data_IF_917065359154
#
_entry.id   IF_917065359154
#
_cell.length_a   1.000
_cell.length_b   1.000
_cell.length_c   1.000
_cell.angle_alpha   90.00
_cell.angle_beta   90.00
_cell.angle_gamma   90.00
#
_symmetry.space_group_name_H-M   'P 1'
#
loop_
_entity.id
_entity.type
_entity.pdbx_description
1 polymer ?
#
# COMPACT_ATOMS: atom_id res chain seq x y z
N UNK A 1 36.43 -42.06 44.65
CA UNK A 1 35.47 -41.61 43.87
C UNK A 1 33.93 -41.71 43.16
N UNK A 2 33.43 -41.32 43.14
CA UNK A 2 31.71 -40.89 43.22
C UNK A 2 30.65 -41.35 42.20
N UNK A 3 30.36 -42.24 43.00
CA UNK A 3 28.72 -42.54 42.62
C UNK A 3 28.22 -42.48 40.68
N UNK A 4 27.44 -43.06 40.49
CA UNK A 4 26.23 -43.61 39.70
C UNK A 4 25.79 -42.03 38.75
N UNK A 5 25.49 -42.44 37.23
CA UNK A 5 24.46 -41.79 36.66
C UNK A 5 24.17 -42.22 35.26
N UNK A 6 23.78 -43.48 34.82
CA UNK A 6 23.07 -43.46 33.93
C UNK A 6 21.27 -43.19 33.41
N UNK A 7 21.58 -42.15 32.92
CA UNK A 7 20.31 -41.54 32.37
C UNK A 7 20.15 -41.95 31.27
N UNK A 8 18.87 -42.62 30.80
CA UNK A 8 18.50 -43.38 29.64
C UNK A 8 17.20 -42.09 29.14
N UNK A 9 17.47 -41.64 28.54
CA UNK A 9 16.81 -40.29 27.25
C UNK A 9 15.62 -41.65 26.12
N UNK A 10 14.43 -41.18 27.30
CA UNK A 10 13.61 -41.54 26.07
C UNK A 10 12.96 -41.11 24.91
N UNK A 11 13.08 -41.26 23.65
CA UNK A 11 13.04 -40.99 22.66
C UNK A 11 11.02 -40.76 22.58
N UNK A 12 10.89 -39.71 22.31
CA UNK A 12 9.34 -39.28 22.16
C UNK A 12 8.77 -39.73 20.74
N UNK A 13 8.19 -40.79 20.63
CA UNK A 13 7.59 -40.95 19.04
C UNK A 13 7.02 -39.43 18.69
N UNK A 14 7.47 -39.22 17.00
CA UNK A 14 6.96 -38.31 16.08
C UNK A 14 5.28 -38.86 15.75
N UNK A 15 4.39 -37.68 15.94
CA UNK A 15 2.76 -37.72 15.65
C UNK A 15 3.25 -37.92 14.32
N UNK A 16 3.22 -39.61 13.85
CA UNK A 16 2.84 -39.59 12.67
C UNK A 16 1.27 -39.16 11.97
N UNK A 17 1.42 -38.13 11.34
CA UNK A 17 0.31 -37.60 10.69
C UNK A 17 0.13 -38.80 9.51
N UNK A 18 -1.14 -39.88 9.79
CA UNK A 18 -2.00 -40.57 8.52
C UNK A 18 -2.20 -40.24 7.71
N UNK A 19 -1.99 -40.35 6.82
CA UNK A 19 -2.37 -39.67 5.14
C UNK A 19 -3.34 -40.58 4.90
N UNK A 20 -4.50 -39.97 4.63
CA UNK A 20 -6.02 -40.58 4.26
C UNK A 20 -6.20 -41.08 3.20
N UNK A 21 -6.70 -41.77 3.08
CA UNK A 21 -6.60 -43.10 1.77
C UNK A 21 -7.62 -42.09 0.42
N UNK A 22 -7.02 -42.31 -0.77
CA UNK A 22 -8.00 -41.60 -1.50
C UNK A 22 -9.41 -42.53 -1.85
N UNK A 23 -10.34 -41.84 -1.58
CA UNK A 23 -11.78 -42.05 -2.01
C UNK A 23 -11.65 -41.70 -3.72
N UNK A 24 -12.67 -42.46 -4.16
CA UNK A 24 -13.44 -42.60 -5.17
C UNK A 24 -14.63 -42.69 -5.83
N UNK A 25 -15.03 -41.79 -6.43
CA UNK A 25 -16.10 -41.52 -7.02
C UNK A 25 -17.84 -41.77 -6.58
N UNK A 26 -18.43 -40.46 -5.71
CA UNK A 26 -19.94 -40.44 -6.43
C UNK A 26 -20.10 -38.91 -5.93
N UNK A 27 -21.30 -38.81 -6.62
CA UNK A 27 -22.19 -37.24 -5.96
C UNK A 27 -22.81 -37.09 -4.89
N UNK A 28 -23.33 -35.58 -4.38
CA UNK A 28 -24.45 -35.77 -3.14
C UNK A 28 -24.01 -35.95 -1.94
N UNK A 29 -23.38 -35.38 -1.17
CA UNK A 29 -24.18 -34.90 0.06
C UNK A 29 -23.45 -33.18 0.28
N UNK A 30 -24.83 -32.55 0.52
CA UNK A 30 -24.93 -31.50 1.09
C UNK A 30 -24.52 -31.39 2.64
N UNK A 31 -23.13 -30.90 2.60
CA UNK A 31 -22.94 -30.43 4.61
C UNK A 31 -22.53 -29.05 4.00
N UNK A 32 -23.24 -28.19 4.89
CA UNK A 32 -22.77 -26.77 5.56
C UNK A 32 -21.94 -26.94 6.26
N UNK A 33 -20.31 -26.55 5.12
CA UNK A 33 -19.87 -26.07 6.16
C UNK A 33 -19.73 -24.29 6.04
N UNK A 34 -19.93 -23.53 7.00
CA UNK A 34 -20.01 -21.87 7.30
C UNK A 34 -18.70 -21.65 6.92
N UNK A 35 -18.28 -21.13 5.37
CA UNK A 35 -17.38 -20.91 5.50
C UNK A 35 -16.99 -19.04 6.10
N UNK A 36 -16.62 -19.47 7.53
CA UNK A 36 -16.20 -18.13 7.76
C UNK A 36 -15.22 -17.32 7.03
N UNK A 37 -15.96 -16.74 6.04
CA UNK A 37 -15.97 -15.34 5.22
C UNK A 37 -14.90 -14.17 6.18
N UNK A 38 -14.03 -14.82 6.96
CA UNK A 38 -13.25 -13.55 7.27
C UNK A 38 -12.56 -12.57 6.11
N UNK A 39 -12.84 -11.55 5.97
CA UNK A 39 -12.32 -10.27 5.15
C UNK A 39 -11.08 -10.62 6.11
N UNK A 40 -9.98 -10.61 5.81
CA UNK A 40 -8.79 -10.79 6.24
C UNK A 40 -8.51 -8.82 5.83
N UNK A 41 -8.67 -8.26 6.70
CA UNK A 41 -8.79 -6.72 7.42
C UNK A 41 -7.02 -6.75 6.91
N UNK A 42 -7.11 -6.02 5.72
CA UNK A 42 -6.15 -6.03 5.10
C UNK A 42 -5.73 -4.52 5.87
N UNK A 43 -4.39 -4.40 6.32
CA UNK A 43 -3.60 -3.33 7.00
C UNK A 43 -3.63 -2.34 5.95
N UNK A 44 -4.25 -0.92 6.00
CA UNK A 44 -3.96 0.19 4.84
C UNK A 44 -3.37 1.03 5.65
N UNK A 45 -2.12 1.83 5.27
CA UNK A 45 -0.89 2.44 5.36
C UNK A 45 -1.98 4.07 5.04
N UNK A 46 -2.37 4.11 4.10
CA UNK A 46 -3.40 4.75 3.65
C UNK A 46 -4.88 4.68 3.52
N UNK A 47 -5.68 5.51 4.15
CA UNK A 47 -7.54 5.47 3.52
C UNK A 47 -7.29 7.28 3.04
N UNK A 48 -7.89 7.06 2.26
CA UNK A 48 -8.62 7.85 1.04
C UNK A 48 -10.13 7.50 0.59
N UNK A 49 -10.67 8.91 0.77
CA UNK A 49 -12.13 8.68 -0.12
C UNK A 49 -12.10 10.29 -0.35
N UNK A 50 -13.00 10.69 -1.43
CA UNK A 50 -12.71 12.13 -1.94
C UNK A 50 -13.06 13.22 -0.92
N UNK A 51 -12.38 14.47 -0.27
CA UNK A 51 -12.03 15.28 0.62
C UNK A 51 -12.03 14.58 1.80
N UNK A 52 -11.52 13.39 2.23
CA UNK A 52 -11.01 12.53 2.96
C UNK A 52 -9.76 12.08 3.24
N UNK A 53 -8.65 12.20 3.84
CA UNK A 53 -7.88 11.20 3.47
C UNK A 53 -7.21 11.23 4.89
N UNK A 54 -6.58 9.63 5.49
CA UNK A 54 -6.08 9.10 6.91
C UNK A 54 -5.03 8.76 6.67
N UNK A 55 -3.75 8.46 7.76
CA UNK A 55 -2.90 8.23 7.50
C UNK A 55 -2.83 6.80 8.86
N UNK A 56 -1.86 6.00 8.59
CA UNK A 56 -2.01 5.32 9.59
C UNK A 56 -0.50 5.15 10.53
N UNK A 57 -0.20 6.11 11.71
CA UNK A 57 1.01 6.68 11.95
C UNK A 57 2.09 5.37 12.55
N UNK A 58 2.79 5.18 11.55
CA UNK A 58 3.68 4.01 12.00
C UNK A 58 4.80 4.38 12.92
N UNK A 59 4.48 5.73 13.49
CA UNK A 59 5.64 5.70 14.61
C UNK A 59 5.23 4.87 15.86
N UNK A 60 3.75 4.39 16.30
CA UNK A 60 3.09 4.16 17.13
C UNK A 60 2.72 2.14 16.76
N UNK A 61 3.47 1.76 16.09
CA UNK A 61 3.72 0.46 15.49
C UNK A 61 4.76 -0.31 15.95
N UNK A 62 4.80 -1.55 16.15
CA UNK A 62 3.25 -2.66 16.34
C UNK A 62 2.56 -2.41 17.47
N UNK A 63 3.06 -1.09 18.68
CA UNK A 63 2.02 -1.52 19.92
C UNK A 63 0.79 -0.83 19.56
N UNK A 64 0.37 0.30 18.60
CA UNK A 64 -1.11 0.68 18.27
C UNK A 64 -0.95 1.19 17.05
N UNK A 65 -2.10 0.79 16.62
CA UNK A 65 -2.60 1.03 15.56
C UNK A 65 -3.56 2.29 15.33
N UNK A 66 -3.15 3.51 14.84
CA UNK A 66 -4.03 4.83 15.30
C UNK A 66 -4.01 5.24 13.86
N UNK A 67 -5.11 5.77 13.45
CA UNK A 67 -4.95 6.96 11.95
C UNK A 67 -5.11 8.41 12.26
N UNK A 68 -4.47 9.38 11.77
CA UNK A 68 -4.54 10.52 11.90
C UNK A 68 -5.32 11.34 10.54
N UNK A 69 -5.92 12.28 10.40
CA UNK A 69 -6.86 12.73 9.39
C UNK A 69 -5.85 13.77 9.13
N UNK A 70 -5.38 14.01 7.80
CA UNK A 70 -4.68 14.73 7.08
C UNK A 70 -5.91 15.67 5.90
N UNK A 71 -5.79 16.83 6.69
CA UNK A 71 -6.52 18.08 6.09
C UNK A 71 -6.31 19.03 5.29
N UNK A 72 -4.77 19.17 5.09
CA UNK A 72 -4.06 20.16 4.64
C UNK A 72 -2.77 19.34 3.31
N UNK A 73 -2.32 19.95 2.89
CA UNK A 73 -0.87 20.28 2.07
C UNK A 73 0.04 20.07 3.38
N UNK A 74 -0.40 21.31 4.28
CA UNK A 74 0.58 21.34 5.36
C UNK A 74 1.33 20.27 6.33
N UNK A 75 -0.05 19.53 6.55
CA UNK A 75 -0.34 18.52 7.96
C UNK A 75 0.37 17.13 7.27
N UNK A 76 0.07 16.37 5.64
CA UNK A 76 0.92 15.86 4.73
C UNK A 76 2.77 16.07 5.36
N UNK A 77 2.84 16.68 4.49
CA UNK A 77 4.10 17.94 4.81
C UNK A 77 4.84 17.23 6.22
N UNK A 78 4.23 17.68 7.35
CA UNK A 78 4.29 17.50 8.73
C UNK A 78 4.81 15.85 8.68
N UNK A 79 3.50 14.85 8.43
CA UNK A 79 3.54 13.70 8.68
C UNK A 79 5.06 12.95 8.17
N UNK A 80 5.14 13.08 6.97
CA UNK A 80 6.05 12.60 5.60
C UNK A 80 7.24 13.12 6.94
N UNK A 81 7.48 14.41 6.66
CA UNK A 81 8.82 14.71 7.80
C UNK A 81 9.23 14.00 9.17
N UNK A 82 8.15 13.87 9.61
CA UNK A 82 7.80 13.17 11.19
C UNK A 82 7.97 11.32 10.99
N UNK A 83 8.18 11.03 9.72
CA UNK A 83 8.07 9.39 9.23
C UNK A 83 6.79 9.20 10.25
N UNK A 84 6.03 9.86 10.10
CA UNK A 84 4.79 8.83 10.18
C UNK A 84 4.00 8.16 9.20
N UNK A 85 4.33 8.58 8.02
CA UNK A 85 4.43 7.89 6.57
C UNK A 85 5.71 7.26 6.05
N UNK A 86 5.71 6.33 5.58
CA UNK A 86 7.16 5.96 5.58
C UNK A 86 6.82 5.14 3.99
N UNK A 87 7.94 5.21 3.15
CA UNK A 87 8.13 4.02 1.97
C UNK A 87 7.91 5.07 0.99
N UNK A 88 8.57 4.69 -0.18
CA UNK A 88 8.91 6.03 -1.12
C UNK A 88 7.33 6.34 -1.91
N UNK A 89 6.59 5.17 -2.65
CA UNK A 89 5.17 5.04 -2.79
C UNK A 89 4.70 6.01 -2.00
N UNK A 90 4.14 5.57 -1.00
CA UNK A 90 3.47 6.15 -0.29
C UNK A 90 3.58 7.50 0.42
N UNK A 91 4.62 7.87 0.32
CA UNK A 91 5.15 9.19 1.06
C UNK A 91 4.39 10.07 -0.22
N UNK A 92 4.61 9.65 -1.93
CA UNK A 92 4.27 10.80 -2.64
C UNK A 92 2.90 10.82 -2.70
N UNK A 93 2.03 9.25 -2.39
CA UNK A 93 0.57 9.29 -2.34
C UNK A 93 0.40 10.38 -1.26
N UNK A 94 0.52 10.32 -0.06
CA UNK A 94 0.03 10.83 1.14
C UNK A 94 -0.48 11.99 0.64
N UNK A 95 1.16 12.59 0.11
CA UNK A 95 1.61 14.17 -0.60
C UNK A 95 0.73 14.31 -1.81
N UNK A 96 0.36 13.70 -2.29
CA UNK A 96 -0.66 14.28 -3.64
C UNK A 96 -2.39 14.33 -3.37
N UNK A 97 -2.41 13.07 -2.58
CA UNK A 97 -3.92 12.87 -2.26
C UNK A 97 -4.16 13.93 -1.23
N UNK A 98 -2.95 14.78 0.07
CA UNK A 98 -3.99 15.96 0.33
C UNK A 98 -3.99 17.04 -0.07
N UNK A 99 -3.40 16.95 -1.22
CA UNK A 99 -3.64 18.34 -2.08
C UNK A 99 -4.80 18.25 -2.88
N UNK A 100 -5.30 17.04 -3.11
CA UNK A 100 -6.74 16.83 -4.02
C UNK A 100 -7.75 17.08 -2.56
N UNK A 101 -7.51 16.80 -1.13
CA UNK A 101 -8.49 17.19 -0.20
C UNK A 101 -8.54 18.89 -0.19
N UNK A 102 -7.43 19.00 -0.25
CA UNK A 102 -7.37 21.09 -0.05
C UNK A 102 -8.26 21.65 -1.44
N UNK A 103 -8.03 20.92 -2.68
CA UNK A 103 -8.83 21.27 -3.81
C UNK A 103 -9.88 20.80 -3.73
N UNK A 104 -10.22 19.51 -2.88
CA UNK A 104 -12.00 19.22 -3.03
C UNK A 104 -12.32 20.40 -2.41
N UNK A 105 -11.99 21.20 -0.67
CA UNK A 105 -12.50 22.10 -0.16
C UNK A 105 -12.20 23.08 -0.82
N UNK A 106 -12.13 23.41 -2.22
CA UNK A 106 -12.21 24.83 -2.89
C UNK A 106 -10.71 25.40 -2.67
N UNK A 107 -9.85 24.62 -2.31
CA UNK A 107 -8.32 25.85 -2.26
C UNK A 107 -7.97 26.44 -3.37
N UNK A 108 -6.72 27.18 -3.86
CA UNK A 108 -6.36 27.51 -4.81
C UNK A 108 -7.14 28.07 -5.73
N UNK A 109 -7.78 29.57 -5.14
CA UNK A 109 -8.45 30.27 -6.48
C UNK A 109 -8.26 32.14 -5.59
N UNK A 110 -9.15 33.07 -6.48
CA UNK A 110 -9.84 32.61 -7.85
C UNK A 110 -8.75 32.69 -8.99
N UNK A 111 -9.25 32.23 -10.17
CA UNK A 111 -8.26 32.16 -11.43
C UNK A 111 -7.67 30.90 -11.83
N UNK A 112 -8.03 30.59 -12.98
CA UNK A 112 -6.97 29.37 -13.39
C UNK A 112 -5.30 29.86 -13.51
N UNK A 113 -4.66 30.96 -13.23
CA UNK A 113 -3.35 31.10 -13.24
C UNK A 113 -3.08 31.02 -11.57
N UNK A 114 -4.22 31.52 -11.20
CA UNK A 114 -3.68 31.36 -9.38
C UNK A 114 -3.75 29.66 -8.94
N UNK A 115 -4.64 28.93 -9.65
CA UNK A 115 -5.07 27.76 -9.35
C UNK A 115 -3.45 26.46 -9.73
N UNK A 116 -3.41 27.30 -10.87
CA UNK A 116 -1.96 26.29 -11.59
C UNK A 116 -0.93 26.54 -10.73
N UNK A 117 -0.49 28.01 -10.01
CA UNK A 117 0.52 28.44 -9.21
C UNK A 117 0.31 27.53 -8.21
N UNK A 118 -1.43 27.98 -7.47
CA UNK A 118 -1.26 27.02 -6.26
C UNK A 118 -0.54 25.34 -6.21
N UNK A 119 -1.54 24.76 -6.91
CA UNK A 119 -0.99 23.19 -7.39
C UNK A 119 0.68 23.19 -7.57
N UNK A 120 1.18 24.08 -8.08
CA UNK A 120 3.06 23.85 -8.38
C UNK A 120 3.69 24.17 -6.86
N UNK A 121 3.20 25.26 -5.95
CA UNK A 121 3.92 25.91 -5.09
C UNK A 121 3.50 24.80 -3.76
N UNK A 122 2.09 24.18 -4.32
CA UNK A 122 2.13 22.73 -3.06
C UNK A 122 2.55 21.93 -3.18
N UNK A 123 2.91 21.24 -4.82
CA UNK A 123 3.53 20.20 -5.16
C UNK A 123 5.24 20.29 -4.60
N UNK A 124 5.53 21.62 -4.79
CA UNK A 124 6.86 21.87 -4.82
C UNK A 124 7.42 21.74 -2.99
N UNK A 125 6.13 22.22 -2.69
CA UNK A 125 6.48 22.10 -0.62
C UNK A 125 6.40 20.59 -0.88
N UNK A 126 5.70 20.36 -0.68
CA UNK A 126 5.32 18.11 -0.27
C UNK A 126 6.84 18.02 -1.17
N UNK A 127 7.56 18.07 -2.16
CA UNK A 127 9.32 17.98 -2.71
C UNK A 127 10.14 17.93 -0.96
N UNK A 128 9.85 18.41 -0.74
CA UNK A 128 11.02 19.02 0.76
C UNK A 128 10.64 18.61 1.39
N UNK A 129 9.38 17.89 1.63
CA UNK A 129 9.27 16.95 2.99
C UNK A 129 10.29 15.56 3.28
N UNK A 130 11.04 15.06 1.90
CA UNK A 130 12.04 14.65 2.31
C UNK A 130 12.27 13.97 0.90
N UNK A 131 13.67 14.96 0.50
CA UNK A 131 14.10 15.07 -0.83
C UNK A 131 14.88 13.89 -1.36
N UNK A 132 15.27 12.99 -0.60
CA UNK A 132 15.73 11.54 -1.18
C UNK A 132 14.47 11.27 -2.08
N UNK A 133 13.82 11.08 -1.16
CA UNK A 133 12.10 10.26 -1.99
C UNK A 133 11.58 10.71 -4.21
N UNK A 134 12.16 10.45 -4.43
CA UNK A 134 12.64 10.16 -5.98
C UNK A 134 10.64 10.41 -6.51
N UNK A 135 10.03 9.52 -5.72
CA UNK A 135 8.91 9.38 -6.14
C UNK A 135 8.03 10.51 -6.50
N UNK A 136 8.28 11.17 -4.81
CA UNK A 136 7.46 12.69 -4.63
C UNK A 136 7.66 13.72 -5.82
N UNK A 137 9.20 13.60 -6.07
CA UNK A 137 9.47 14.77 -6.82
C UNK A 137 8.86 14.76 -8.74
N UNK A 138 8.61 12.82 -8.82
CA UNK A 138 8.39 12.34 -10.18
C UNK A 138 6.81 12.69 -9.92
N UNK A 139 5.90 12.39 -8.82
CA UNK A 139 4.30 12.83 -9.18
C UNK A 139 3.84 14.09 -8.65
N UNK A 140 5.13 15.27 -8.22
CA UNK A 140 4.73 16.33 -8.30
C UNK A 140 5.14 16.56 -9.78
N UNK A 141 6.21 16.51 -10.32
CA UNK A 141 5.90 16.80 -11.89
C UNK A 141 4.99 16.72 -12.58
N UNK A 142 4.28 15.22 -12.51
CA UNK A 142 3.64 14.81 -13.24
C UNK A 142 1.91 15.43 -13.12
N UNK A 143 1.49 15.57 -11.39
CA UNK A 143 0.66 16.50 -11.44
C UNK A 143 0.55 17.82 -11.68
N UNK A 144 1.78 18.45 -11.96
CA UNK A 144 2.16 19.95 -12.02
C UNK A 144 1.92 19.99 -13.68
N UNK A 145 2.33 19.54 -14.64
CA UNK A 145 2.22 18.96 -15.82
C UNK A 145 0.95 19.08 -16.36
N UNK A 146 0.03 17.90 -15.74
CA UNK A 146 -1.56 17.59 -15.53
C UNK A 146 -2.20 18.80 -15.56
N UNK A 147 -1.66 19.78 -14.45
CA UNK A 147 -2.59 20.84 -14.24
C UNK A 147 -2.51 21.81 -15.49
N UNK A 148 -1.04 22.07 -15.77
CA UNK A 148 -0.79 23.05 -17.04
C UNK A 148 -1.28 23.01 -18.08
N UNK A 149 -1.61 21.25 -18.63
CA UNK A 149 -1.67 20.81 -19.80
C UNK A 149 -3.45 21.25 -19.91
N UNK A 150 -3.86 20.88 -19.05
CA UNK A 150 -5.65 21.40 -18.90
C UNK A 150 -5.80 22.62 -18.87
N UNK A 151 -5.23 23.46 -18.24
CA UNK A 151 -5.43 24.77 -18.34
C UNK A 151 -4.68 25.53 -19.50
N UNK A 152 -4.20 24.68 -20.30
CA UNK A 152 -4.06 25.42 -22.04
C UNK A 152 -5.25 24.46 -22.74
N UNK A 153 -6.43 24.14 -22.51
CA UNK A 153 -6.88 23.71 -23.09
C UNK A 153 -8.05 24.68 -23.60
N UNK A 154 -8.54 24.72 -24.52
CA UNK A 154 -9.60 25.90 -24.97
C UNK A 154 -10.69 25.58 -24.42
N UNK A 155 -11.18 26.80 -23.69
CA UNK A 155 -12.48 27.01 -22.48
C UNK A 155 -11.98 25.93 -21.32
N UNK A 156 -10.90 26.17 -21.05
CA UNK A 156 -10.26 25.38 -19.42
C UNK A 156 -11.06 26.32 -19.12
N UNK A 157 -12.08 25.58 -17.69
CA UNK A 157 -12.06 26.25 -16.37
C UNK A 157 -11.18 25.94 -14.88
N UNK A 158 -11.28 26.70 -14.55
CA UNK A 158 -11.03 26.47 -12.58
C UNK A 158 -11.31 24.74 -12.30
N UNK A 159 -12.85 24.79 -12.52
CA UNK A 159 -13.57 23.73 -11.71
C UNK A 159 -12.94 22.55 -13.01
N UNK A 160 -12.57 22.70 -14.20
CA UNK A 160 -12.39 21.33 -14.90
C UNK A 160 -10.63 20.96 -14.80
N UNK A 161 -9.72 22.25 -14.28
CA UNK A 161 -8.37 22.21 -14.11
C UNK A 161 -8.65 21.23 -12.61
N UNK A 162 -9.32 21.60 -11.49
CA UNK A 162 -9.43 21.24 -10.24
C UNK A 162 -9.54 19.84 -10.32
N UNK A 163 -11.01 19.36 -11.06
CA UNK A 163 -11.20 18.40 -10.72
C UNK A 163 -10.21 16.90 -11.87
N UNK A 164 -9.63 17.93 -12.59
CA UNK A 164 -8.54 16.96 -13.37
C UNK A 164 -7.27 16.36 -12.52
N UNK A 165 -7.18 17.56 -11.79
CA UNK A 165 -5.62 17.31 -10.86
C UNK A 165 -5.96 16.22 -9.85
N UNK A 166 -7.29 16.41 -9.31
CA UNK A 166 -8.07 15.82 -7.80
C UNK A 166 -7.67 13.77 -8.23
N UNK A 167 -8.49 13.46 -9.77
CA UNK A 167 -9.04 12.17 -10.55
C UNK A 167 -7.22 12.20 -10.84
N UNK A 168 -6.47 13.21 -11.17
CA UNK A 168 -5.18 12.58 -11.29
C UNK A 168 -4.41 11.58 -9.99
N UNK A 169 -4.55 12.30 -9.32
CA UNK A 169 -4.03 11.91 -7.71
C UNK A 169 -4.97 10.87 -7.45
N UNK A 170 -6.03 10.48 -7.61
CA UNK A 170 -7.35 8.92 -7.52
C UNK A 170 -6.20 8.17 -8.16
N UNK A 171 -6.67 8.45 -9.60
CA UNK A 171 -6.09 7.40 -10.48
C UNK A 171 -4.25 7.04 -10.02
N UNK A 172 -3.36 7.93 -9.75
CA UNK A 172 -2.16 7.40 -9.03
C UNK A 172 -2.35 6.02 -8.06
N UNK A 173 -3.06 6.43 -6.88
CA UNK A 173 -3.50 5.37 -6.06
C UNK A 173 -4.00 4.19 -6.18
N UNK A 174 -5.05 4.23 -7.81
CA UNK A 174 -5.04 2.71 -7.97
C UNK A 174 -4.37 2.34 -8.24
N UNK A 175 -3.93 2.95 -9.32
CA UNK A 175 -2.38 2.33 -10.12
C UNK A 175 -1.24 1.71 -9.43
N UNK A 176 -1.44 2.23 -8.26
CA UNK A 176 0.20 1.77 -7.34
C UNK A 176 -0.86 0.75 -6.40
N UNK A 177 -2.02 0.54 -6.44
CA UNK A 177 -2.52 -0.94 -5.97
C UNK A 177 -2.63 -2.17 -6.95
N UNK A 178 -2.93 -1.48 -7.94
CA UNK A 178 -2.69 -2.69 -8.92
C UNK A 178 -1.41 -3.02 -9.40
N UNK A 179 -0.47 -2.11 -9.99
CA UNK A 179 0.84 -2.51 -10.02
C UNK A 179 1.26 -3.34 -8.67
N UNK A 180 0.95 -3.06 -7.61
CA UNK A 180 2.11 -4.28 -6.36
C UNK A 180 1.01 -5.56 -6.41
N UNK A 181 -0.41 -5.44 -6.75
CA UNK A 181 -0.88 -6.39 -6.98
C UNK A 181 -0.09 -7.49 -8.02
N UNK A 182 -0.34 -7.24 -9.53
CA UNK A 182 0.38 -7.61 -10.56
C UNK A 182 1.75 -8.23 -10.35
N UNK A 183 2.68 -7.12 -9.53
CA UNK A 183 3.74 -7.29 -9.02
C UNK A 183 4.04 -8.54 -8.34
N UNK A 184 3.31 -9.01 -6.88
CA UNK A 184 3.30 -9.92 -6.69
C UNK A 184 2.58 -11.37 -7.01
N UNK A 185 1.37 -11.31 -7.78
CA UNK A 185 1.60 -12.28 -8.78
C UNK A 185 2.47 -12.87 -9.76
N UNK A 186 3.09 -12.06 -10.79
CA UNK A 186 4.24 -12.15 -11.78
C UNK A 186 5.54 -12.44 -11.01
N UNK A 187 6.05 -11.81 -9.36
CA UNK A 187 6.98 -12.08 -8.61
C UNK A 187 6.56 -13.95 -8.36
N UNK A 188 5.61 -14.19 -7.72
CA UNK A 188 5.00 -15.44 -7.69
C UNK A 188 5.34 -16.69 -8.56
N UNK A 189 4.50 -16.10 -9.47
CA UNK A 189 4.35 -16.84 -10.58
C UNK A 189 6.08 -17.26 -11.06
N UNK A 190 6.64 -16.65 -11.33
CA UNK A 190 8.35 -16.66 -11.93
C UNK A 190 9.04 -17.32 -10.81
N UNK A 191 8.96 -16.94 -9.59
CA UNK A 191 9.37 -17.77 -8.21
C UNK A 191 9.34 -19.29 -8.29
N UNK A 192 7.95 -19.50 -8.24
CA UNK A 192 7.43 -21.14 -8.42
C UNK A 192 8.14 -21.87 -9.65
N UNK A 193 7.68 -21.09 -10.87
CA UNK A 193 8.36 -21.34 -11.35
C UNK A 193 9.84 -22.51 -11.82
N UNK A 194 10.72 -21.21 -10.81
CA UNK A 194 12.12 -21.09 -11.27
C UNK A 194 12.25 -22.43 -9.57
N UNK A 195 12.06 -22.25 -8.76
CA UNK A 195 12.19 -23.08 -7.51
C UNK A 195 11.61 -23.93 -7.30
N UNK A 196 10.41 -24.23 -7.70
CA UNK A 196 9.72 -24.75 -7.52
C UNK A 196 8.85 -25.80 -8.78
N UNK A 197 9.47 -25.78 -10.33
CA UNK A 197 8.23 -26.45 -11.40
C UNK A 197 7.70 -27.52 -11.17
N UNK A 198 8.30 -28.78 -10.09
CA UNK A 198 6.96 -29.78 -10.14
C UNK A 198 5.81 -29.51 -8.75
N UNK A 199 5.74 -28.68 -8.52
CA UNK A 199 5.04 -28.35 -7.43
C UNK A 199 5.91 -28.23 -6.37
N UNK A 200 5.15 -27.31 -5.39
CA UNK A 200 5.88 -27.27 -3.56
C UNK A 200 5.26 -26.28 -3.08
N UNK A 201 6.39 -25.98 -1.96
CA UNK A 201 6.64 -24.77 -1.31
C UNK A 201 7.61 -24.38 -1.63
N UNK A 202 7.86 -22.84 -1.08
CA UNK A 202 8.95 -22.28 -1.59
C UNK A 202 9.54 -21.40 0.01
N UNK A 203 10.41 -21.79 0.16
CA UNK A 203 10.95 -20.74 1.75
C UNK A 203 11.50 -19.18 1.10
N UNK A 204 10.66 -18.06 1.43
CA UNK A 204 11.62 -16.55 0.36
C UNK A 204 12.43 -16.03 2.28
N UNK A 205 13.50 -15.35 1.72
CA UNK A 205 14.04 -14.21 3.04
C UNK A 205 13.86 -12.91 2.17
N UNK A 206 13.84 -12.00 3.16
CA UNK A 206 13.23 -11.11 2.16
C UNK A 206 14.39 -9.88 3.36
N UNK A 207 14.07 -8.35 3.35
CA UNK A 207 14.48 -7.82 4.08
C UNK A 207 14.38 -6.29 3.74
N UNK A 208 14.16 -5.33 5.32
CA UNK A 208 13.49 -4.44 5.13
C UNK A 208 11.65 -4.61 5.38
N UNK A 209 10.80 -3.91 5.18
CA UNK A 209 9.54 -3.72 4.92
C UNK A 209 9.04 -2.92 3.57
N UNK A 210 8.61 -3.84 3.07
CA UNK A 210 7.99 -3.65 1.59
C UNK A 210 6.54 -3.88 1.42
N UNK A 211 5.94 -4.15 2.50
CA UNK A 211 4.07 -4.74 2.71
C UNK A 211 3.56 -3.25 2.51
N UNK A 212 2.41 -3.50 2.65
CA UNK A 212 1.48 -2.39 2.41
C UNK A 212 1.49 -1.31 3.66
N UNK A 213 2.51 -1.26 4.57
CA UNK A 213 2.85 -0.17 5.16
C UNK A 213 4.40 0.67 4.50
N UNK A 214 4.50 -0.05 3.57
CA UNK A 214 5.44 1.04 2.11
C UNK A 214 4.76 1.75 1.11
N UNK A 215 3.68 0.88 0.66
CA UNK A 215 2.99 1.12 -0.39
C UNK A 215 1.62 1.93 0.06
N UNK A 216 0.55 1.93 -1.55
CA UNK A 216 -0.41 2.28 -1.25
C UNK A 216 -1.32 1.15 -0.45
N UNK A 217 -0.45 -0.05 -0.34
CA UNK A 217 -1.12 -1.68 -0.14
C UNK A 217 -0.82 -2.48 -0.51
N UNK A 218 -0.99 -3.90 -0.58
CA UNK A 218 -0.38 -4.90 -0.42
C UNK A 218 1.44 -5.30 -0.33
N UNK A 219 1.67 -4.15 -1.07
CA UNK A 219 3.10 -3.97 -1.31
C UNK A 219 3.94 -4.97 -2.54
N UNK A 220 4.94 -4.56 -2.39
CA UNK A 220 6.06 -5.39 -3.39
C UNK A 220 6.27 -6.65 -2.93
N UNK A 221 8.21 -6.47 -2.82
CA UNK A 221 8.81 -7.85 -2.07
C UNK A 221 7.24 -9.02 -1.18
N UNK A 222 6.79 -7.70 -0.24
CA UNK A 222 6.46 -8.29 0.68
C UNK A 222 4.56 -8.45 0.38
N UNK A 223 4.50 -8.43 -1.00
CA UNK A 223 3.07 -8.46 -1.94
C UNK A 223 2.45 -9.89 -1.60
N UNK A 224 1.92 -10.00 -0.24
CA UNK A 224 1.41 -11.35 0.14
C UNK A 224 -0.18 -11.55 -0.50
N UNK A 225 -0.28 -12.82 -1.33
CA UNK A 225 -1.19 -13.72 -1.67
C UNK A 225 -2.12 -13.50 -0.37
N UNK A 226 -2.88 -13.18 -0.32
CA UNK A 226 -4.46 -13.65 0.55
C UNK A 226 -4.84 -15.46 0.39
N UNK A 227 -4.44 -16.07 0.43
CA UNK A 227 -4.75 -17.76 0.85
C UNK A 227 -4.42 -18.32 -1.00
N UNK A 228 -3.27 -19.09 -0.57
CA UNK A 228 -4.06 -20.31 -1.51
C UNK A 228 -3.70 -21.57 -0.42
#
# INVERSE_FOLDING_TARGET
MRLLGGGARRSRPLLAFRARPACSGRPDCFLSGRERGGDTMSLEAIRYSRGSLEILDQLLLPQHSRYEAVGSVRQAWEAIRAMKVRGAPAIALVGCLSLAVELQAGAGGPGLAALVAFVRDALSFLVTARPTAVNMARAARHLAETAALEAEREGATEAAVRERVIRCAEDMLEKDLKDNRSIGDLGAHHILERAAPGGGKVTVLTHCNTGALATAGYGTALGQRGGC
#
